data_IF_132663952060
#
_entry.id   IF_132663952060
#
_cell.length_a   1.000
_cell.length_b   1.000
_cell.length_c   1.000
_cell.angle_alpha   90.00
_cell.angle_beta   90.00
_cell.angle_gamma   90.00
#
_symmetry.space_group_name_H-M   'P 1'
#
loop_
_entity.id
_entity.type
_entity.pdbx_description
1 polymer ?
#
# COMPACT_ATOMS: atom_id res chain seq x y z
N UNK A 1 -6.85 30.87 -9.21
CA UNK A 1 -8.38 30.62 -8.87
C UNK A 1 -8.80 29.86 -10.23
N UNK A 2 -9.07 28.71 -10.32
CA UNK A 2 -9.79 27.96 -11.05
C UNK A 2 -10.88 29.19 -11.92
N UNK A 3 -11.06 28.84 -13.27
CA UNK A 3 -12.02 29.67 -14.31
C UNK A 3 -13.64 28.57 -14.99
N UNK A 4 -14.47 29.43 -14.74
CA UNK A 4 -15.46 28.84 -15.14
C UNK A 4 -15.86 29.23 -16.39
N UNK A 5 -16.64 28.29 -16.96
CA UNK A 5 -16.91 28.15 -18.83
C UNK A 5 -18.40 29.41 -18.81
N UNK A 6 -18.04 30.33 -20.01
CA UNK A 6 -19.22 31.43 -20.12
C UNK A 6 -21.03 30.77 -20.61
N UNK A 7 -20.09 29.31 -21.22
CA UNK A 7 -21.61 28.74 -22.18
C UNK A 7 -21.81 27.61 -21.31
N UNK A 8 -22.88 27.33 -21.04
CA UNK A 8 -23.99 26.32 -20.72
C UNK A 8 -23.56 24.54 -21.29
N UNK A 9 -23.03 23.73 -20.83
CA UNK A 9 -22.00 22.66 -21.49
C UNK A 9 -23.01 21.72 -22.25
N UNK A 10 -24.35 22.04 -22.05
CA UNK A 10 -25.40 21.23 -23.01
C UNK A 10 -26.47 21.76 -23.70
N UNK A 11 -26.39 23.03 -23.55
CA UNK A 11 -26.98 23.74 -24.77
C UNK A 11 -26.31 24.97 -25.30
N UNK A 12 -24.65 24.97 -24.78
CA UNK A 12 -23.91 25.95 -25.69
C UNK A 12 -24.57 27.45 -25.72
N UNK A 13 -25.43 28.07 -24.69
CA UNK A 13 -25.82 29.39 -24.65
C UNK A 13 -25.10 29.96 -23.34
N UNK A 14 -25.37 31.15 -23.34
CA UNK A 14 -24.83 32.13 -22.53
C UNK A 14 -26.53 32.55 -21.80
N UNK A 15 -26.31 32.50 -20.35
CA UNK A 15 -27.49 32.98 -19.32
C UNK A 15 -27.22 33.01 -18.15
N UNK A 16 -27.87 32.45 -16.82
CA UNK A 16 -28.02 32.38 -15.58
C UNK A 16 -27.65 31.24 -15.51
N UNK A 17 -26.09 30.74 -14.76
CA UNK A 17 -25.70 29.30 -15.34
C UNK A 17 -25.47 28.87 -13.37
N UNK A 18 -25.38 27.65 -13.40
CA UNK A 18 -25.16 27.28 -12.35
C UNK A 18 -23.98 26.71 -12.54
N UNK A 19 -23.00 26.77 -11.22
CA UNK A 19 -21.60 26.30 -11.62
C UNK A 19 -21.28 25.01 -11.12
N UNK A 20 -20.36 24.24 -11.24
CA UNK A 20 -19.98 22.80 -10.91
C UNK A 20 -19.02 23.17 -9.74
N UNK A 21 -18.43 22.97 -8.72
CA UNK A 21 -17.33 22.61 -7.75
C UNK A 21 -16.39 22.16 -8.32
N UNK A 22 -16.20 21.39 -8.85
CA UNK A 22 -15.05 20.18 -9.29
C UNK A 22 -14.60 20.34 -11.00
N UNK A 23 -15.23 21.67 -11.17
CA UNK A 23 -14.97 21.62 -12.91
C UNK A 23 -15.35 23.01 -13.17
N UNK A 24 -14.97 22.68 -14.87
CA UNK A 24 -15.22 24.47 -15.55
C UNK A 24 -16.32 24.78 -15.60
N UNK A 25 -17.53 23.05 -15.65
CA UNK A 25 -18.84 23.29 -16.89
C UNK A 25 -19.93 23.80 -15.56
N UNK A 26 -20.33 25.24 -16.81
CA UNK A 26 -21.78 25.78 -16.07
C UNK A 26 -23.20 25.18 -16.57
N UNK A 27 -24.33 25.53 -16.31
CA UNK A 27 -25.15 24.42 -16.30
C UNK A 27 -26.65 25.64 -16.39
N UNK A 28 -27.52 25.16 -16.52
CA UNK A 28 -28.90 26.29 -16.62
C UNK A 28 -29.63 25.26 -16.22
N UNK A 29 -30.16 25.40 -14.88
CA UNK A 29 -31.00 24.90 -14.12
C UNK A 29 -31.80 23.85 -14.86
N UNK A 30 -32.54 23.73 -15.56
CA UNK A 30 -33.20 22.89 -16.59
C UNK A 30 -32.62 22.30 -17.66
N UNK A 31 -30.65 22.60 -17.75
CA UNK A 31 -30.20 21.34 -18.62
C UNK A 31 -29.72 20.67 -17.71
N UNK A 32 -29.61 20.50 -16.43
CA UNK A 32 -29.25 19.49 -15.18
C UNK A 32 -29.96 18.55 -15.75
N UNK A 33 -29.47 17.10 -15.39
CA UNK A 33 -30.35 16.12 -15.39
C UNK A 33 -30.40 15.61 -14.09
N UNK A 34 -31.19 15.04 -13.28
CA UNK A 34 -32.54 15.53 -13.59
C UNK A 34 -32.73 17.50 -13.50
N UNK A 35 -33.70 18.19 -14.14
CA UNK A 35 -33.69 19.27 -14.41
C UNK A 35 -34.03 19.79 -12.94
N UNK A 36 -33.24 20.95 -12.23
CA UNK A 36 -33.33 21.42 -10.88
C UNK A 36 -34.55 22.75 -11.12
N UNK A 37 -35.25 23.08 -10.10
CA UNK A 37 -35.78 24.51 -9.98
C UNK A 37 -35.28 25.55 -9.72
N UNK A 38 -34.82 25.08 -8.36
CA UNK A 38 -34.12 25.95 -7.61
C UNK A 38 -32.68 25.60 -7.85
N UNK A 39 -31.73 27.19 -7.70
CA UNK A 39 -30.33 26.87 -7.05
C UNK A 39 -30.33 26.13 -5.71
N UNK A 40 -29.88 24.92 -5.47
CA UNK A 40 -29.05 24.39 -4.45
C UNK A 40 -28.28 25.55 -3.26
N UNK A 41 -28.67 24.96 -2.45
CA UNK A 41 -28.15 25.31 -0.87
C UNK A 41 -26.97 24.88 -0.55
N UNK A 42 -26.51 23.52 -0.83
CA UNK A 42 -25.48 23.30 -0.59
C UNK A 42 -24.78 23.37 -2.19
N UNK A 43 -23.53 22.94 -1.77
CA UNK A 43 -22.85 22.45 -2.90
C UNK A 43 -23.23 21.72 -3.79
N UNK A 44 -22.71 22.21 -5.33
CA UNK A 44 -23.56 21.35 -6.48
C UNK A 44 -22.81 20.98 -7.31
N UNK A 45 -22.86 19.44 -7.55
CA UNK A 45 -21.79 18.84 -8.54
C UNK A 45 -22.35 18.36 -9.88
N UNK A 46 -21.97 18.65 -11.41
CA UNK A 46 -22.43 18.04 -12.29
C UNK A 46 -22.43 16.47 -12.21
N UNK A 47 -23.13 15.97 -12.97
CA UNK A 47 -23.19 14.96 -13.39
C UNK A 47 -21.87 13.62 -13.69
N UNK A 48 -21.35 14.38 -14.87
CA UNK A 48 -20.16 13.79 -15.21
C UNK A 48 -19.06 13.72 -14.12
N UNK A 49 -19.04 14.99 -13.15
CA UNK A 49 -17.96 15.12 -12.09
C UNK A 49 -18.65 13.81 -10.85
N UNK A 50 -19.83 13.75 -10.91
CA UNK A 50 -20.25 12.61 -9.85
C UNK A 50 -20.24 11.41 -10.51
N UNK A 51 -20.14 11.12 -11.57
CA UNK A 51 -20.34 9.74 -12.36
C UNK A 51 -18.75 9.11 -12.33
N UNK A 52 -17.93 10.39 -12.51
CA UNK A 52 -16.12 10.39 -12.35
C UNK A 52 -15.81 10.31 -10.97
N UNK A 53 -16.18 10.48 -10.01
CA UNK A 53 -16.06 10.39 -8.73
C UNK A 53 -16.10 8.95 -8.55
N UNK A 54 -15.25 7.91 -9.05
CA UNK A 54 -15.23 6.50 -8.92
C UNK A 54 -14.75 6.03 -7.62
N UNK A 55 -14.87 5.57 -7.10
CA UNK A 55 -14.32 4.57 -5.32
C UNK A 55 -13.27 4.27 -5.60
N UNK A 56 -12.38 4.64 -5.68
CA UNK A 56 -10.71 3.79 -6.19
C UNK A 56 -10.34 4.11 -6.94
N UNK A 57 -10.26 5.20 -7.67
CA UNK A 57 -9.69 6.06 -8.74
C UNK A 57 -9.24 7.94 -8.07
N UNK A 58 -10.14 8.37 -7.62
CA UNK A 58 -9.69 9.65 -7.04
C UNK A 58 -8.99 10.15 -5.39
N UNK A 59 -9.30 8.59 -4.83
CA UNK A 59 -9.11 8.59 -3.54
C UNK A 59 -8.09 7.97 -3.10
N UNK A 60 -7.03 7.62 -3.97
CA UNK A 60 -5.55 7.20 -3.62
C UNK A 60 -4.63 8.37 -3.72
N UNK A 61 -5.09 9.77 -4.08
CA UNK A 61 -4.26 10.47 -3.64
C UNK A 61 -4.16 10.92 -2.11
N UNK A 62 -2.77 11.08 -1.60
CA UNK A 62 -2.74 12.16 -0.48
C UNK A 62 -3.03 13.52 -0.19
N UNK A 63 -3.90 14.11 0.62
CA UNK A 63 -4.09 15.60 0.05
C UNK A 63 -3.12 16.41 -0.13
N UNK A 64 -1.60 16.29 0.30
CA UNK A 64 -0.84 16.63 -0.31
C UNK A 64 -0.56 16.71 -1.42
N UNK A 65 -0.20 15.50 -2.10
CA UNK A 65 -0.32 15.11 -3.85
C UNK A 65 -1.52 16.04 -4.29
N UNK A 66 -2.50 16.49 -3.61
CA UNK A 66 -4.13 16.97 -4.32
C UNK A 66 -4.16 18.27 -4.57
N UNK A 67 -2.86 18.70 -3.28
CA UNK A 67 -2.33 20.56 -3.61
C UNK A 67 -1.84 20.69 -4.55
N UNK A 68 -1.06 19.37 -5.56
CA UNK A 68 -0.15 20.16 -6.33
C UNK A 68 1.31 20.59 -6.10
N UNK A 69 1.54 20.27 -4.84
CA UNK A 69 2.79 20.74 -4.15
C UNK A 69 3.88 19.74 -4.57
N UNK A 70 3.39 18.61 -4.57
CA UNK A 70 4.44 17.30 -4.56
C UNK A 70 4.61 16.83 -6.28
N UNK A 71 5.65 17.64 -6.76
CA UNK A 71 5.74 16.65 -8.55
C UNK A 71 6.39 15.25 -7.92
N UNK A 72 6.89 14.94 -6.73
CA UNK A 72 7.93 13.99 -6.66
C UNK A 72 7.22 13.09 -5.57
N UNK A 73 7.04 12.30 -5.67
CA UNK A 73 6.83 10.70 -4.37
C UNK A 73 8.34 10.24 -3.78
N UNK A 74 8.23 10.42 -2.46
CA UNK A 74 9.45 10.33 -1.85
C UNK A 74 9.67 8.86 -1.34
N UNK A 75 10.16 8.12 -1.39
CA UNK A 75 10.04 6.67 -0.76
C UNK A 75 10.33 6.62 0.84
N UNK A 76 10.18 6.18 1.79
CA UNK A 76 9.72 5.67 2.92
C UNK A 76 10.84 5.16 4.17
N UNK A 77 11.86 4.79 2.87
CA UNK A 77 13.43 4.39 3.31
C UNK A 77 13.96 3.58 2.70
N UNK A 78 15.00 2.65 3.24
CA UNK A 78 15.59 1.97 2.39
C UNK A 78 15.95 0.35 4.17
N UNK A 79 15.98 -0.27 3.59
CA UNK A 79 16.47 -1.31 4.47
C UNK A 79 17.72 -1.80 4.41
N UNK A 80 18.22 -3.00 5.54
CA UNK A 80 19.40 -3.62 5.43
C UNK A 80 20.14 -3.93 4.37
N UNK A 81 19.37 -4.39 3.09
CA UNK A 81 19.31 -4.79 2.54
C UNK A 81 19.47 -3.92 0.57
N UNK A 82 19.47 -2.62 0.98
CA UNK A 82 19.52 -1.54 0.53
C UNK A 82 18.24 -1.17 -0.29
N UNK A 83 17.03 -2.09 0.26
CA UNK A 83 16.09 -2.26 -1.03
C UNK A 83 14.96 -1.26 -0.62
N UNK A 84 14.47 -0.35 -1.40
CA UNK A 84 13.81 1.03 -1.72
C UNK A 84 12.13 0.94 -1.11
N UNK A 85 11.80 1.40 -0.16
CA UNK A 85 10.25 0.88 0.06
C UNK A 85 9.60 2.54 -0.31
N UNK A 86 8.86 2.04 -0.91
CA UNK A 86 7.43 3.08 -1.68
C UNK A 86 6.02 3.11 -1.65
N UNK A 87 5.75 3.93 -0.83
CA UNK A 87 3.87 3.93 -0.91
C UNK A 87 3.37 4.89 -2.08
N UNK A 88 2.67 4.09 -2.82
CA UNK A 88 1.70 4.65 -4.21
C UNK A 88 0.58 3.92 -4.58
N UNK A 89 -0.45 4.11 -5.06
CA UNK A 89 -1.19 3.64 -5.54
C UNK A 89 -1.61 2.81 -4.59
N UNK A 90 -2.07 3.45 -3.29
CA UNK A 90 -2.57 2.15 -2.35
C UNK A 90 -1.91 1.55 -1.95
N UNK A 91 -0.22 0.76 -2.21
CA UNK A 91 0.40 -0.45 -1.96
C UNK A 91 1.89 0.25 -1.97
N UNK A 92 2.55 -0.84 -1.19
CA UNK A 92 3.86 -0.68 -0.49
C UNK A 92 4.65 -1.61 -1.55
N UNK A 93 5.70 -0.81 -2.49
CA UNK A 93 6.25 -1.41 -3.16
C UNK A 93 7.99 -1.50 -3.10
N UNK A 94 8.58 -2.40 -2.62
CA UNK A 94 9.82 -3.10 -2.45
C UNK A 94 10.71 -2.82 -4.05
N UNK A 95 11.71 -1.71 -3.87
CA UNK A 95 12.42 -2.11 -5.11
C UNK A 95 13.99 -2.51 -4.84
N UNK A 96 13.94 -3.76 -5.20
CA UNK A 96 15.62 -3.88 -4.71
C UNK A 96 16.59 -3.36 -6.06
N UNK A 97 17.67 -3.51 -5.46
CA UNK A 97 18.73 -2.48 -6.04
C UNK A 97 19.26 -3.17 -7.65
N UNK A 98 18.47 -4.64 -8.14
CA UNK A 98 18.35 -4.90 -9.39
C UNK A 98 17.43 -4.42 -10.39
N UNK A 99 16.41 -3.53 -9.86
CA UNK A 99 15.43 -3.18 -10.64
C UNK A 99 14.43 -4.52 -10.28
N UNK A 100 14.44 -5.69 -9.52
CA UNK A 100 13.44 -6.25 -8.82
C UNK A 100 12.27 -5.45 -8.46
N UNK A 101 11.00 -6.06 -8.63
CA UNK A 101 9.89 -4.90 -7.34
C UNK A 101 8.82 -6.14 -6.73
N UNK A 102 8.62 -6.01 -5.72
CA UNK A 102 7.60 -6.49 -4.93
C UNK A 102 6.58 -5.54 -4.36
N UNK A 103 4.89 -5.96 -4.43
CA UNK A 103 4.34 -5.53 -3.66
C UNK A 103 3.36 -5.50 -2.69
N UNK A 104 2.71 -4.99 -2.05
CA UNK A 104 2.51 -5.50 -1.04
C UNK A 104 0.84 -4.68 -1.23
N UNK A 105 -0.69 -5.21 -0.80
CA UNK A 105 -1.74 -4.51 -1.16
C UNK A 105 -3.16 -4.85 -0.32
N UNK A 106 -2.66 -5.37 0.66
CA UNK A 106 -3.69 -5.24 1.73
C UNK A 106 -2.98 -5.51 3.32
N UNK A 107 -4.35 -5.04 3.85
CA UNK A 107 -3.48 -5.21 5.58
C UNK A 107 -2.78 -5.73 5.84
N UNK A 108 -2.89 -7.35 5.90
CA UNK A 108 -2.91 -8.24 6.69
C UNK A 108 -1.24 -8.05 6.07
N UNK A 109 -0.69 -8.08 4.68
CA UNK A 109 0.54 -8.40 4.49
C UNK A 109 1.26 -7.25 4.71
N UNK A 110 0.73 -5.97 5.24
CA UNK A 110 1.83 -4.89 5.96
C UNK A 110 1.91 -5.03 7.32
N UNK A 111 0.82 -6.06 7.52
CA UNK A 111 1.09 -5.74 9.23
C UNK A 111 2.66 -6.83 9.16
N UNK A 112 2.28 -8.39 8.14
CA UNK A 112 3.50 -9.04 8.32
C UNK A 112 5.06 -8.68 7.60
N UNK A 113 4.92 -7.73 6.73
CA UNK A 113 5.84 -7.07 6.38
C UNK A 113 6.85 -6.41 7.82
N UNK A 114 5.76 -5.64 8.49
CA UNK A 114 6.23 -4.77 9.55
C UNK A 114 7.23 -6.02 10.48
N UNK A 115 6.32 -6.62 10.89
CA UNK A 115 6.95 -7.86 11.83
C UNK A 115 8.00 -8.85 11.47
N UNK A 116 8.75 -8.55 9.87
CA UNK A 116 9.47 -9.16 9.31
C UNK A 116 11.17 -8.09 9.28
N UNK A 117 10.71 -6.49 9.87
CA UNK A 117 11.58 -5.84 9.87
C UNK A 117 12.39 -5.35 10.91
N UNK A 118 13.54 -5.36 11.55
CA UNK A 118 14.07 -4.94 12.60
C UNK A 118 13.78 -3.79 12.97
N UNK A 119 12.64 -3.25 14.19
CA UNK A 119 12.31 -2.04 14.70
C UNK A 119 13.75 -1.39 15.69
N UNK A 120 14.45 -1.93 16.25
CA UNK A 120 15.54 -1.52 17.08
C UNK A 120 17.03 -1.22 16.91
N UNK A 121 17.34 -1.89 15.58
CA UNK A 121 18.14 -1.36 15.10
C UNK A 121 18.42 -1.15 13.54
N UNK A 122 18.51 -2.06 12.63
CA UNK A 122 18.73 -1.98 11.08
C UNK A 122 17.75 -1.36 10.39
N UNK A 123 16.71 -1.37 10.67
CA UNK A 123 15.50 -0.66 10.45
C UNK A 123 14.60 0.27 11.01
N UNK A 124 15.31 0.46 12.20
CA UNK A 124 14.53 1.68 13.27
C UNK A 124 14.00 2.99 11.96
N UNK A 125 14.68 3.54 11.34
CA UNK A 125 14.15 4.87 10.46
C UNK A 125 13.16 4.14 9.53
N UNK A 126 13.15 2.79 9.27
CA UNK A 126 12.33 2.39 7.79
C UNK A 126 10.79 2.25 8.69
N UNK A 127 10.55 1.70 10.20
CA UNK A 127 9.86 1.24 10.56
C UNK A 127 9.24 2.33 11.12
N UNK A 128 10.37 3.70 12.17
CA UNK A 128 9.08 4.32 12.36
C UNK A 128 8.65 5.34 11.48
N UNK A 129 9.02 5.71 9.75
CA UNK A 129 8.00 6.60 8.56
C UNK A 129 7.18 5.68 8.26
N UNK A 130 7.21 4.00 8.16
CA UNK A 130 5.95 2.94 7.83
C UNK A 130 5.11 3.48 8.81
N UNK A 131 5.41 3.29 10.14
CA UNK A 131 4.17 3.54 11.40
C UNK A 131 3.68 4.74 11.41
N UNK A 132 4.56 6.00 11.46
CA UNK A 132 4.26 7.52 10.97
C UNK A 132 3.23 7.15 10.20
N UNK A 133 3.19 6.53 8.98
CA UNK A 133 1.96 6.35 7.56
C UNK A 133 1.60 5.42 7.75
N UNK A 134 1.17 4.79 9.26
CA UNK A 134 0.35 3.04 8.84
C UNK A 134 -1.37 3.57 8.62
N UNK A 135 -1.59 4.71 9.14
CA UNK A 135 -3.12 4.76 9.48
C UNK A 135 -3.54 4.96 7.94
N UNK A 136 -2.68 5.32 7.40
CA UNK A 136 -3.16 6.08 5.81
C UNK A 136 -2.97 5.19 4.66
N UNK A 137 -1.99 3.98 5.48
CA UNK A 137 -1.36 3.17 3.93
C UNK A 137 -2.81 1.74 4.89
N UNK A 138 -3.01 1.63 5.78
CA UNK A 138 -4.08 0.77 5.88
C UNK A 138 -5.56 1.01 5.30
N UNK A 139 -5.59 2.43 5.57
CA UNK A 139 -6.74 3.30 5.30
C UNK A 139 -6.86 2.64 3.18
N UNK A 140 -6.15 3.03 2.88
CA UNK A 140 -5.43 2.99 1.57
C UNK A 140 -6.17 1.22 0.62
N UNK A 141 -5.23 0.16 1.65
CA UNK A 141 -5.10 -1.03 1.97
C UNK A 141 -6.77 -1.53 1.79
N UNK A 142 -7.42 -1.29 2.77
CA UNK A 142 -8.89 -1.17 2.80
C UNK A 142 -9.71 -1.31 1.58
N UNK A 143 -9.69 -0.22 1.10
CA UNK A 143 -10.13 0.59 0.07
C UNK A 143 -9.84 -0.61 -1.19
N UNK A 144 -8.79 -0.82 -1.39
CA UNK A 144 -8.66 -1.72 -2.17
C UNK A 144 -8.57 -3.22 -2.24
N UNK A 145 -9.11 -3.66 -1.43
CA UNK A 145 -9.45 -4.61 -0.95
C UNK A 145 -11.47 -4.43 -1.30
N UNK A 146 -11.82 -3.64 -0.83
CA UNK A 146 -13.01 -4.05 -1.04
C UNK A 146 -13.13 -3.41 -1.89
N UNK A 147 -12.67 -2.94 -3.03
CA UNK A 147 -12.83 -2.90 -4.34
C UNK A 147 -12.86 -3.91 -5.36
N UNK A 148 -11.59 -4.74 -5.02
CA UNK A 148 -11.49 -5.96 -5.15
C UNK A 148 -12.31 -6.88 -5.03
N UNK A 149 -12.52 -6.86 -3.87
CA UNK A 149 -13.62 -7.77 -3.50
C UNK A 149 -15.34 -7.88 -3.96
N UNK A 150 -15.66 -6.54 -4.59
CA UNK A 150 -16.76 -6.45 -4.63
C UNK A 150 -16.87 -6.51 -5.92
N UNK A 151 -15.75 -6.78 -6.99
CA UNK A 151 -15.73 -6.83 -8.61
C UNK A 151 -15.35 -8.39 -8.80
N UNK A 152 -14.87 -9.30 -8.08
CA UNK A 152 -15.13 -10.69 -7.94
C UNK A 152 -15.52 -11.81 -8.80
N UNK A 153 -16.86 -11.11 -9.32
CA UNK A 153 -17.47 -11.62 -10.13
C UNK A 153 -17.60 -12.87 -11.42
N UNK A 154 -17.45 -14.13 -10.16
CA UNK A 154 -17.53 -15.21 -10.30
C UNK A 154 -16.08 -15.65 -11.15
N UNK A 155 -15.01 -15.21 -11.30
CA UNK A 155 -13.79 -15.41 -11.76
C UNK A 155 -12.75 -14.89 -11.24
N UNK A 156 -11.47 -15.47 -10.53
CA UNK A 156 -10.65 -15.21 -10.27
C UNK A 156 -9.22 -15.41 -11.24
N UNK A 157 -9.40 -13.37 -11.38
CA UNK A 157 -8.38 -13.39 -12.03
C UNK A 157 -7.72 -12.29 -11.51
N UNK A 158 -6.46 -11.91 -11.10
CA UNK A 158 -5.57 -11.04 -10.59
C UNK A 158 -5.28 -10.62 -9.27
N UNK A 159 -5.30 -11.98 -7.95
CA UNK A 159 -4.48 -12.05 -7.32
C UNK A 159 -3.19 -12.19 -7.53
N UNK A 160 -2.23 -10.75 -7.96
CA UNK A 160 -0.89 -11.15 -7.78
C UNK A 160 -0.69 -11.77 -6.54
N UNK A 161 0.05 -12.93 -7.14
CA UNK A 161 0.19 -13.73 -5.81
C UNK A 161 -0.64 -14.97 -5.11
N UNK A 162 -1.04 -16.32 -5.56
CA UNK A 162 -1.75 -16.87 -4.29
C UNK A 162 -1.28 -16.80 -3.35
N UNK A 163 -2.56 -16.50 -1.88
CA UNK A 163 -2.14 -16.44 -0.73
C UNK A 163 -1.87 -17.81 -0.35
N UNK A 164 -1.10 -18.71 -0.88
CA UNK A 164 -0.67 -19.60 -0.69
C UNK A 164 1.18 -20.00 -0.34
N UNK A 165 1.48 -19.00 -1.36
CA UNK A 165 3.03 -19.08 -1.20
C UNK A 165 3.75 -17.33 -1.32
N UNK A 166 3.07 -17.15 -1.24
CA UNK A 166 3.43 -15.74 -1.04
C UNK A 166 4.49 -14.94 0.40
N UNK A 167 5.70 -15.37 0.73
CA UNK A 167 6.17 -15.00 2.21
C UNK A 167 7.26 -13.78 1.84
N UNK A 168 6.61 -12.66 2.16
CA UNK A 168 7.85 -11.58 1.68
C UNK A 168 8.88 -12.19 1.55
N UNK A 169 9.73 -11.23 0.85
CA UNK A 169 10.72 -11.45 0.74
C UNK A 169 12.07 -11.55 1.67
N UNK A 170 11.37 -11.05 2.50
CA UNK A 170 12.13 -9.98 4.10
C UNK A 170 12.07 -11.13 5.01
N UNK A 171 10.58 -11.72 4.96
CA UNK A 171 10.32 -12.86 5.83
C UNK A 171 10.86 -14.08 5.22
N UNK A 172 11.06 -14.83 3.83
CA UNK A 172 11.95 -15.94 3.44
C UNK A 172 13.43 -15.60 4.03
N UNK A 173 13.80 -14.56 3.59
CA UNK A 173 15.29 -14.05 3.95
C UNK A 173 15.73 -14.76 5.59
N UNK A 174 15.04 -14.13 6.66
CA UNK A 174 14.77 -14.23 8.15
C UNK A 174 14.32 -15.97 8.24
N UNK A 175 13.36 -16.18 7.45
CA UNK A 175 13.57 -18.19 7.52
C UNK A 175 14.10 -18.65 7.53
N UNK A 176 15.23 -18.42 6.25
CA UNK A 176 16.61 -19.44 5.65
C UNK A 176 17.48 -19.00 6.66
N UNK A 177 17.65 -17.72 7.39
CA UNK A 177 18.52 -17.01 8.23
C UNK A 177 18.06 -18.01 9.80
N UNK A 178 17.04 -17.89 10.16
CA UNK A 178 16.55 -18.51 11.58
C UNK A 178 17.14 -20.44 11.69
N UNK A 179 16.48 -20.86 10.20
CA UNK A 179 16.84 -22.32 9.67
C UNK A 179 17.80 -22.68 10.05
N UNK A 180 19.04 -22.27 9.09
CA UNK A 180 20.27 -22.02 9.38
C UNK A 180 20.94 -22.15 11.18
N UNK A 181 20.65 -21.13 11.74
CA UNK A 181 20.99 -20.49 13.02
C UNK A 181 20.54 -21.77 13.90
N UNK A 182 19.44 -22.68 13.48
CA UNK A 182 19.01 -23.81 14.37
C UNK A 182 19.68 -24.94 14.02
N UNK A 183 20.02 -25.17 12.54
CA UNK A 183 21.42 -26.21 12.12
C UNK A 183 22.37 -25.77 12.93
N UNK A 184 23.14 -24.82 12.93
CA UNK A 184 24.17 -25.00 13.57
C UNK A 184 24.33 -25.29 15.14
N UNK A 185 23.11 -24.65 15.60
CA UNK A 185 23.00 -24.77 17.28
C UNK A 185 22.99 -26.91 17.04
N UNK A 186 22.12 -27.27 16.31
CA UNK A 186 21.88 -29.02 16.22
C UNK A 186 23.45 -29.63 16.23
N UNK A 187 24.25 -29.10 15.44
CA UNK A 187 25.58 -29.28 15.09
C UNK A 187 26.28 -29.13 16.35
N UNK A 188 26.50 -28.11 16.86
CA UNK A 188 27.56 -27.51 17.98
C UNK A 188 27.00 -28.36 19.31
N UNK A 189 25.37 -29.19 19.48
CA UNK A 189 24.95 -29.97 20.73
C UNK A 189 25.04 -31.40 20.39
N UNK A 190 25.58 -31.87 18.85
CA UNK A 190 26.11 -33.24 18.64
C UNK A 190 27.47 -33.09 18.94
N UNK A 191 28.26 -31.78 18.37
CA UNK A 191 29.49 -32.07 19.12
C UNK A 191 30.09 -32.17 20.27
N UNK A 192 28.93 -31.56 21.05
CA UNK A 192 29.36 -31.31 22.44
C UNK A 192 28.70 -32.51 23.08
N UNK A 193 27.77 -33.29 22.81
CA UNK A 193 27.33 -34.93 22.97
C UNK A 193 28.58 -35.44 23.10
N UNK A 194 29.12 -35.54 21.32
CA UNK A 194 30.29 -36.46 21.71
C UNK A 194 31.60 -36.49 22.08
N UNK A 195 32.29 -34.68 22.50
CA UNK A 195 33.09 -34.80 23.62
C UNK A 195 32.33 -35.21 24.88
N UNK A 196 31.21 -35.13 25.53
CA UNK A 196 31.05 -35.53 26.53
C UNK A 196 30.88 -37.35 26.69
N UNK A 197 30.74 -37.96 25.80
CA UNK A 197 30.84 -39.25 25.69
C UNK A 197 32.24 -39.49 25.01
N UNK A 198 33.24 -38.85 24.77
CA UNK A 198 34.50 -39.42 24.94
C UNK A 198 35.37 -39.14 26.31
N UNK A 199 34.58 -38.12 27.21
CA UNK A 199 35.43 -38.11 28.70
C UNK A 199 35.35 -39.15 28.81
N UNK A 200 33.56 -39.92 28.95
CA UNK A 200 34.01 -40.94 30.12
C UNK A 200 34.72 -42.22 29.22
N UNK A 201 35.19 -42.62 28.43
CA UNK A 201 35.66 -43.74 28.09
C UNK A 201 37.47 -43.40 28.57
N UNK A 202 37.60 -42.12 28.68
CA UNK A 202 39.29 -41.83 29.29
C UNK A 202 39.12 -42.01 30.80
N UNK A 203 38.05 -42.19 31.55
CA UNK A 203 38.10 -42.30 32.96
C UNK A 203 37.91 -43.47 33.58
N UNK A 204 37.47 -44.89 32.82
CA UNK A 204 37.27 -45.72 32.76
C UNK A 204 38.85 -46.92 32.64
N UNK A 205 40.06 -46.18 32.62
CA UNK A 205 41.26 -47.12 31.72
C UNK A 205 42.31 -46.70 33.22
N UNK A 206 42.02 -46.44 34.26
CA UNK A 206 42.99 -46.41 35.77
C UNK A 206 41.87 -46.51 36.84
N UNK A 207 41.79 -47.78 36.94
CA UNK A 207 41.61 -48.66 37.96
C UNK A 207 41.94 -49.93 37.88
#
# INVERSE_FOLDING_TARGET
>A
GFQYDDHCRVCHRVGELLCCETCPAVFHLECVDPPLRDVPQEDWQCNLCKAHKVTGVTDCLPDVEKSGLLCRQEHLGFDRAGRKYWFLSRRIFIESENGECVYYSTPVQFEELLSCLDEKEFEAILCRELNDFKEEIVRQMEITEKLTNQYKGGKKLLSCLDEKEFEAPLCRELNDFKEEIVRQMEITEKLTNQYKGGKKSYLEVEN
#
